data_IF_026843815857
#
_entry.id   IF_026843815857
#
_cell.length_a   1.000
_cell.length_b   1.000
_cell.length_c   1.000
_cell.angle_alpha   90.00
_cell.angle_beta   90.00
_cell.angle_gamma   90.00
#
_symmetry.space_group_name_H-M   'P 1'
#
loop_
_entity.id
_entity.type
_entity.pdbx_description
1 polymer ?
#
# COMPACT_ATOMS: atom_id res chain seq x y z
N UNK A 1 22.93 -20.19 -8.52
CA UNK A 1 22.87 -19.56 -9.44
C UNK A 1 23.99 -18.49 -9.46
N UNK A 2 24.38 -17.75 -10.80
CA UNK A 2 25.88 -16.80 -10.99
C UNK A 2 25.67 -16.20 -11.55
N UNK A 3 25.86 -15.02 -11.14
CA UNK A 3 25.05 -13.27 -11.61
C UNK A 3 25.87 -13.12 -13.32
N UNK A 4 25.11 -13.42 -14.14
CA UNK A 4 25.46 -13.21 -15.57
C UNK A 4 25.46 -11.73 -16.08
N UNK A 5 26.21 -11.19 -16.42
CA UNK A 5 26.07 -9.84 -17.18
C UNK A 5 24.84 -10.05 -18.38
N UNK A 6 24.30 -11.04 -18.95
CA UNK A 6 23.17 -10.85 -20.19
C UNK A 6 22.06 -10.81 -18.98
N UNK A 7 21.92 -11.86 -17.96
CA UNK A 7 20.69 -11.52 -17.20
C UNK A 7 21.01 -10.27 -16.25
N UNK A 8 22.15 -9.59 -15.90
CA UNK A 8 22.06 -7.97 -15.45
C UNK A 8 20.77 -7.47 -16.66
N UNK A 9 21.91 -7.57 -17.79
CA UNK A 9 21.03 -6.07 -18.34
C UNK A 9 19.71 -6.32 -19.03
N UNK A 10 19.34 -7.73 -19.32
CA UNK A 10 17.57 -7.66 -19.24
C UNK A 10 16.76 -7.54 -18.15
N UNK A 11 17.53 -7.61 -16.90
CA UNK A 11 16.99 -7.42 -15.64
C UNK A 11 16.45 -5.94 -15.95
N UNK A 12 17.73 -4.65 -15.74
CA UNK A 12 17.55 -3.75 -16.42
C UNK A 12 17.18 -3.25 -17.11
N UNK A 13 16.53 -4.07 -18.24
CA UNK A 13 16.18 -3.42 -19.47
C UNK A 13 13.90 -3.25 -19.06
N UNK A 14 14.03 -4.53 -18.22
CA UNK A 14 12.62 -5.04 -18.28
C UNK A 14 12.04 -3.91 -17.04
N UNK A 15 13.10 -3.72 -15.86
CA UNK A 15 12.56 -2.96 -14.92
C UNK A 15 12.23 -1.59 -15.37
N UNK A 16 13.63 -0.96 -17.02
CA UNK A 16 13.13 0.09 -17.50
C UNK A 16 11.70 0.37 -18.03
N UNK A 17 11.29 -1.15 -18.80
CA UNK A 17 10.07 -0.63 -19.43
C UNK A 17 8.82 -1.13 -18.22
N UNK A 18 9.45 -1.04 -17.16
CA UNK A 18 8.10 -0.60 -16.20
C UNK A 18 7.43 -1.84 -15.74
N UNK A 19 8.12 -3.28 -15.96
CA UNK A 19 7.91 -4.71 -16.04
C UNK A 19 8.10 -4.86 -14.40
N UNK A 20 7.10 -5.76 -13.21
CA UNK A 20 7.22 -5.88 -11.85
C UNK A 20 7.98 -6.67 -11.75
N UNK A 21 8.94 -6.61 -10.69
CA UNK A 21 10.05 -7.28 -10.23
C UNK A 21 9.91 -9.06 -10.69
N UNK A 22 9.19 -9.70 -10.27
CA UNK A 22 8.48 -11.11 -10.64
C UNK A 22 8.62 -10.98 -12.58
N UNK A 23 8.18 -10.52 -13.15
CA UNK A 23 8.29 -10.22 -14.58
C UNK A 23 9.81 -9.85 -15.34
N UNK A 24 10.18 -9.11 -14.42
CA UNK A 24 11.93 -8.66 -15.27
C UNK A 24 12.73 -10.28 -14.64
N UNK A 25 12.17 -10.71 -13.48
CA UNK A 25 12.74 -11.72 -12.88
C UNK A 25 12.87 -12.85 -14.04
N UNK A 26 11.46 -13.22 -14.48
CA UNK A 26 10.87 -13.88 -15.84
C UNK A 26 11.60 -13.90 -17.24
N UNK A 27 11.73 -12.53 -17.50
CA UNK A 27 12.24 -11.99 -18.66
C UNK A 27 13.15 -12.30 -18.53
N UNK A 28 14.37 -12.35 -17.64
CA UNK A 28 16.00 -11.92 -17.86
C UNK A 28 16.17 -13.76 -17.19
N UNK A 29 15.38 -14.85 -17.47
CA UNK A 29 15.37 -16.58 -17.20
C UNK A 29 15.72 -16.62 -15.78
N UNK A 30 15.29 -15.89 -14.58
CA UNK A 30 15.88 -16.22 -13.36
C UNK A 30 14.72 -16.58 -12.61
N UNK A 31 14.29 -16.91 -11.44
CA UNK A 31 13.22 -17.00 -10.53
C UNK A 31 13.15 -15.79 -9.70
N UNK A 32 11.92 -15.49 -9.12
CA UNK A 32 11.73 -14.49 -8.75
C UNK A 32 12.38 -14.61 -7.68
N UNK A 33 12.60 -15.12 -6.87
CA UNK A 33 13.52 -15.58 -5.46
C UNK A 33 14.84 -14.97 -5.67
N UNK A 34 15.63 -15.55 -6.59
CA UNK A 34 16.73 -14.92 -7.30
C UNK A 34 16.83 -13.70 -7.39
N UNK A 35 16.09 -13.35 -7.90
CA UNK A 35 16.09 -11.45 -8.27
C UNK A 35 16.00 -10.94 -6.74
N UNK A 36 14.73 -11.22 -5.54
CA UNK A 36 14.94 -10.44 -4.26
C UNK A 36 16.81 -10.93 -3.67
N UNK A 37 17.00 -12.30 -3.26
CA UNK A 37 18.35 -12.17 -2.66
C UNK A 37 19.40 -11.08 -3.35
N UNK A 38 19.39 -11.40 -4.62
CA UNK A 38 20.35 -10.34 -5.32
C UNK A 38 20.54 -8.71 -4.80
N UNK A 39 19.10 -8.67 -5.23
CA UNK A 39 18.96 -6.78 -4.07
C UNK A 39 18.86 -6.97 -3.29
N UNK A 40 18.24 -7.44 -2.30
CA UNK A 40 18.23 -7.48 -0.73
C UNK A 40 20.17 -7.92 -0.63
N UNK A 41 21.28 -8.50 -1.21
CA UNK A 41 22.42 -8.60 -1.07
C UNK A 41 23.58 -7.40 -1.29
N UNK A 42 22.53 -6.85 -2.20
CA UNK A 42 23.13 -4.97 -2.88
C UNK A 42 22.93 -4.21 -1.90
N UNK A 43 21.42 -4.12 -1.40
CA UNK A 43 21.00 -3.24 -0.37
C UNK A 43 21.79 -3.13 1.21
N UNK A 44 21.82 -4.69 1.51
CA UNK A 44 22.90 -4.54 2.28
C UNK A 44 24.42 -4.78 2.03
N UNK A 45 25.03 -4.15 1.27
CA UNK A 45 26.12 -3.54 1.17
C UNK A 45 27.36 -4.59 0.02
N UNK A 46 26.62 -5.55 -0.16
CA UNK A 46 27.51 -6.87 -0.99
C UNK A 46 28.05 -5.77 -2.05
N UNK A 47 29.19 -6.01 -1.89
CA UNK A 47 30.34 -5.26 -3.40
C UNK A 47 29.57 -6.26 -4.93
N UNK A 48 29.65 -7.86 -4.48
CA UNK A 48 28.90 -8.19 -5.85
C UNK A 48 27.67 -7.89 -6.14
N UNK A 49 26.82 -8.01 -5.54
CA UNK A 49 25.47 -6.97 -6.14
C UNK A 49 25.31 -5.34 -5.62
N UNK A 50 25.98 -5.07 -5.42
CA UNK A 50 25.96 -3.63 -5.25
C UNK A 50 25.73 -2.73 -6.67
N UNK A 51 26.52 -2.78 -7.63
CA UNK A 51 26.31 -2.34 -8.78
C UNK A 51 24.52 -2.61 -9.64
N UNK A 52 24.34 -3.77 -9.38
CA UNK A 52 23.11 -4.56 -10.18
C UNK A 52 21.99 -3.88 -9.64
N UNK A 53 22.26 -3.56 -8.20
CA UNK A 53 21.58 -3.03 -6.96
C UNK A 53 20.93 -1.33 -7.41
N UNK A 54 21.92 -0.97 -7.17
CA UNK A 54 22.10 0.94 -7.62
C UNK A 54 21.36 0.78 -9.32
N UNK A 55 22.20 -0.16 -9.90
CA UNK A 55 21.28 0.16 -11.45
C UNK A 55 19.78 -0.28 -11.72
N UNK A 56 19.44 -1.43 -11.02
CA UNK A 56 17.92 -1.68 -10.55
C UNK A 56 17.45 -0.31 -10.41
N UNK A 57 17.46 0.35 -9.13
CA UNK A 57 17.13 1.41 -8.59
C UNK A 57 16.70 2.85 -9.54
N UNK A 58 18.19 3.02 -10.68
CA UNK A 58 18.23 3.91 -12.07
C UNK A 58 17.36 3.66 -12.54
N UNK A 59 17.11 2.08 -12.95
CA UNK A 59 16.21 2.07 -14.23
C UNK A 59 14.98 2.42 -13.45
N UNK A 60 14.42 1.83 -12.43
CA UNK A 60 12.89 2.11 -11.65
C UNK A 60 12.90 3.95 -12.40
N UNK A 61 13.75 4.60 -11.47
CA UNK A 61 13.48 5.97 -11.91
C UNK A 61 13.64 6.33 -13.20
N UNK A 62 13.88 5.79 -13.96
CA UNK A 62 14.17 6.21 -15.32
C UNK A 62 13.09 5.56 -16.31
N UNK A 63 12.05 4.47 -15.82
CA UNK A 63 10.46 4.02 -15.83
C UNK A 63 9.62 5.08 -15.38
N UNK A 64 9.55 5.18 -14.29
CA UNK A 64 8.82 6.19 -13.57
C UNK A 64 8.65 7.91 -14.21
N UNK A 65 9.97 8.35 -14.94
CA UNK A 65 10.55 9.12 -15.63
C UNK A 65 9.67 9.38 -16.58
N UNK A 66 9.71 8.37 -17.50
CA UNK A 66 9.31 8.13 -18.43
C UNK A 66 7.86 7.97 -18.79
N UNK A 67 7.08 7.11 -17.62
CA UNK A 67 5.51 7.09 -17.22
C UNK A 67 5.02 8.80 -17.28
N UNK A 68 5.96 9.57 -16.38
CA UNK A 68 5.68 11.10 -16.04
C UNK A 68 5.99 12.24 -17.52
N UNK A 69 6.48 11.73 -18.46
CA UNK A 69 6.79 12.22 -19.83
C UNK A 69 5.67 12.82 -20.73
N UNK A 70 4.90 10.99 -20.62
CA UNK A 70 3.63 10.45 -21.06
C UNK A 70 2.66 10.93 -20.10
N UNK A 71 2.09 11.12 -19.69
CA UNK A 71 0.98 11.65 -18.40
C UNK A 71 1.26 13.13 -18.86
N UNK A 72 2.54 13.91 -18.59
CA UNK A 72 2.69 15.58 -19.10
C UNK A 72 2.43 15.76 -20.52
N UNK A 73 2.65 14.68 -21.55
CA UNK A 73 2.54 14.81 -22.91
C UNK A 73 0.91 15.17 -23.23
N UNK A 74 0.07 13.99 -22.41
CA UNK A 74 -1.10 14.13 -22.36
C UNK A 74 -1.82 15.61 -21.65
N UNK A 75 -1.35 15.53 -20.82
CA UNK A 75 -1.97 17.27 -20.30
C UNK A 75 -1.66 18.39 -21.09
N UNK A 76 -0.40 18.26 -21.72
CA UNK A 76 -0.17 19.63 -22.82
C UNK A 76 -1.36 19.10 -24.16
N UNK A 77 -1.35 18.38 -24.33
CA UNK A 77 -2.35 17.61 -25.61
C UNK A 77 -3.83 18.04 -25.14
N UNK A 78 -4.61 18.53 -23.96
CA UNK A 78 -5.78 19.05 -23.58
C UNK A 78 -6.53 18.18 -22.70
N UNK A 79 -5.46 16.51 -22.04
CA UNK A 79 -5.99 16.13 -21.20
C UNK A 79 -6.12 16.72 -20.14
N UNK A 80 -6.91 17.16 -19.07
CA UNK A 80 -6.80 18.42 -18.62
C UNK A 80 -6.90 17.23 -17.23
N UNK A 81 -7.57 16.41 -16.86
CA UNK A 81 -7.37 14.88 -15.89
C UNK A 81 -5.63 14.73 -15.24
N UNK A 82 -4.82 14.75 -16.61
CA UNK A 82 -3.68 14.34 -16.40
C UNK A 82 -2.77 15.19 -15.74
N UNK A 83 -3.33 16.65 -16.01
CA UNK A 83 -2.38 18.08 -15.51
C UNK A 83 -3.46 18.20 -13.76
N UNK A 84 -4.70 17.89 -13.48
CA UNK A 84 -5.00 17.63 -12.05
C UNK A 84 -4.32 16.01 -11.63
N UNK A 85 -4.04 15.20 -11.91
CA UNK A 85 -3.43 14.43 -11.44
C UNK A 85 -2.13 14.90 -11.25
N UNK A 86 -1.19 15.56 -11.84
CA UNK A 86 0.25 15.79 -11.51
C UNK A 86 -0.21 16.79 -10.56
N UNK A 87 -0.84 17.48 -10.28
CA UNK A 87 -1.12 18.73 -9.27
C UNK A 87 -1.54 17.93 -8.21
N UNK A 88 -2.74 17.27 -7.74
CA UNK A 88 -3.22 16.31 -6.59
C UNK A 88 -1.89 15.86 -5.63
N UNK A 89 -1.29 15.17 -6.72
CA UNK A 89 0.14 14.59 -6.05
C UNK A 89 1.28 15.31 -5.72
N UNK A 90 1.35 16.83 -6.79
CA UNK A 90 2.96 17.09 -6.76
C UNK A 90 2.73 18.39 -5.22
N UNK A 91 1.45 18.88 -5.47
CA UNK A 91 1.44 19.90 -4.64
C UNK A 91 -0.16 19.60 -3.75
N UNK A 92 -0.54 18.60 -3.23
CA UNK A 92 -1.45 18.46 -2.14
C UNK A 92 -2.85 19.10 -2.93
N UNK A 93 -2.71 19.49 -4.07
CA UNK A 93 -4.05 20.02 -4.98
C UNK A 93 -5.01 19.69 -5.47
N UNK A 94 -5.94 19.41 -3.74
CA UNK A 94 -6.71 18.31 -3.55
C UNK A 94 -8.12 19.44 -3.03
N UNK A 95 -9.46 19.32 -3.65
CA UNK A 95 -11.02 20.02 -2.92
C UNK A 95 -11.08 19.09 -1.33
N UNK A 96 -10.81 19.54 -0.63
CA UNK A 96 -10.95 18.71 0.77
C UNK A 96 -12.68 18.48 0.14
N UNK A 97 -13.28 17.34 1.08
CA UNK A 97 -14.68 17.09 0.80
C UNK A 97 -15.10 17.98 1.52
N UNK A 98 -16.11 18.48 1.83
CA UNK A 98 -16.83 19.14 3.12
C UNK A 98 -17.73 18.05 3.39
N UNK A 99 -17.46 17.39 4.48
CA UNK A 99 -18.28 16.17 5.64
C UNK A 99 -19.04 17.55 6.38
N UNK A 100 -20.33 17.30 5.84
CA UNK A 100 -21.19 17.52 7.25
C UNK A 100 -21.04 16.89 8.11
N UNK A 101 -20.41 16.87 8.97
CA UNK A 101 -20.26 16.61 10.48
C UNK A 101 -21.84 16.71 11.18
N UNK A 102 -22.81 15.98 11.51
CA UNK A 102 -23.76 16.00 12.15
C UNK A 102 -22.97 16.20 13.74
N UNK A 103 -23.11 17.15 14.77
CA UNK A 103 -22.84 17.53 15.59
C UNK A 103 -23.50 16.39 16.54
N UNK A 104 -23.31 14.81 17.27
CA UNK A 104 -23.50 13.67 17.74
C UNK A 104 -23.51 14.87 19.15
N UNK A 105 -25.05 14.68 19.89
CA UNK A 105 -25.24 15.29 21.00
C UNK A 105 -24.66 14.29 22.10
N UNK A 106 -22.95 14.31 22.79
CA UNK A 106 -22.37 13.55 23.54
C UNK A 106 -22.82 13.45 25.26
N UNK A 107 -23.58 14.69 25.60
CA UNK A 107 -24.18 15.23 26.67
C UNK A 107 -24.74 13.63 26.78
N UNK A 108 -25.56 12.87 26.36
CA UNK A 108 -26.09 11.51 27.07
C UNK A 108 -25.09 10.51 26.86
N UNK A 109 -23.69 10.81 26.51
CA UNK A 109 -22.69 9.29 27.04
C UNK A 109 -22.19 9.20 28.21
N UNK A 110 -22.77 8.26 28.29
CA UNK A 110 -22.14 8.11 29.85
C UNK A 110 -21.19 7.27 29.84
N UNK A 111 -19.64 7.55 30.87
CA UNK A 111 -18.59 6.47 30.76
C UNK A 111 -18.89 5.40 31.37
N UNK A 112 -19.06 4.09 29.63
CA UNK A 112 -18.80 2.98 30.66
C UNK A 112 -18.65 2.29 31.22
N UNK A 113 -17.24 2.79 32.17
CA UNK A 113 -16.36 2.12 33.24
C UNK A 113 -16.59 2.76 34.50
N UNK A 114 -17.93 4.13 34.63
CA UNK A 114 -18.53 4.34 35.63
C UNK A 114 -19.60 3.39 36.46
N UNK A 115 -19.96 3.75 37.14
CA UNK A 115 -20.82 2.45 38.31
C UNK A 115 -22.25 3.30 37.39
N UNK A 116 -22.53 4.18 37.26
CA UNK A 116 -24.28 4.60 36.19
C UNK A 116 -23.71 4.11 34.86
N UNK A 117 -22.59 4.12 33.58
CA UNK A 117 -22.46 3.67 32.50
C UNK A 117 -22.19 2.11 32.50
N UNK A 118 -21.84 1.43 33.62
CA UNK A 118 -22.13 -0.52 33.66
C UNK A 118 -23.33 -0.42 34.32
N UNK A 119 -24.32 0.39 34.82
CA UNK A 119 -26.30 -0.02 35.15
C UNK A 119 -26.24 0.41 33.70
N UNK A 120 -26.24 1.31 33.12
CA UNK A 120 -27.11 1.68 32.06
C UNK A 120 -26.74 0.84 30.54
N UNK A 121 -25.85 0.00 30.49
CA UNK A 121 -25.27 -0.89 29.92
C UNK A 121 -25.78 -2.31 30.06
N UNK A 122 -26.12 -2.67 31.31
CA UNK A 122 -27.07 -3.81 31.93
C UNK A 122 -28.76 -3.81 31.53
N UNK A 123 -28.82 -2.25 31.96
CA UNK A 123 -30.19 -2.24 31.63
C UNK A 123 -30.50 -2.69 29.90
N UNK A 124 -29.64 -2.13 29.19
CA UNK A 124 -29.78 -1.85 27.59
C UNK A 124 -29.56 -3.72 27.11
N UNK A 125 -28.45 -4.49 27.90
CA UNK A 125 -27.99 -5.87 27.31
C UNK A 125 -29.36 -6.41 27.84
N UNK A 126 -30.07 -6.30 29.15
CA UNK A 126 -31.36 -7.20 29.53
C UNK A 126 -32.50 -6.61 28.75
N UNK A 127 -32.66 -5.65 27.91
CA UNK A 127 -34.00 -5.68 26.51
C UNK A 127 -33.21 -6.54 25.40
N UNK A 128 -32.12 -7.08 25.38
CA UNK A 128 -32.21 -7.91 24.13
C UNK A 128 -32.78 -9.36 24.24
N UNK A 129 -33.04 -9.84 23.37
CA UNK A 129 -33.02 -11.43 22.97
C UNK A 129 -31.96 -12.44 23.41
N UNK A 130 -32.50 -13.16 24.32
CA UNK A 130 -31.54 -14.19 24.78
C UNK A 130 -30.92 -14.90 23.67
N UNK A 131 -31.21 -15.31 22.67
CA UNK A 131 -30.23 -15.61 21.58
C UNK A 131 -29.29 -15.23 21.35
N UNK A 132 -29.76 -13.74 21.12
CA UNK A 132 -28.40 -12.53 20.87
C UNK A 132 -27.05 -13.03 22.03
N UNK A 133 -27.90 -12.49 23.33
CA UNK A 133 -26.91 -12.52 24.53
C UNK A 133 -26.17 -14.09 24.38
N UNK A 134 -26.70 -15.04 24.58
CA UNK A 134 -26.30 -16.49 24.56
C UNK A 134 -24.69 -16.37 23.49
N UNK A 135 -25.18 -16.37 22.35
CA UNK A 135 -24.23 -16.35 21.13
C UNK A 135 -22.90 -15.41 21.00
N UNK A 136 -23.58 -13.98 22.03
CA UNK A 136 -21.97 -12.98 21.99
C UNK A 136 -21.16 -13.68 23.32
N UNK A 137 -22.01 -14.73 24.05
CA UNK A 137 -20.84 -15.11 25.44
C UNK A 137 -20.24 -16.39 24.86
N UNK A 138 -20.83 -16.76 23.98
CA UNK A 138 -19.88 -18.22 23.21
C UNK A 138 -19.29 -18.07 22.03
N UNK A 139 -18.98 -16.75 21.96
CA UNK A 139 -17.71 -16.36 20.90
C UNK A 139 -16.61 -16.05 21.68
N UNK A 140 -16.74 -16.09 22.77
CA UNK A 140 -15.72 -16.15 23.85
C UNK A 140 -15.13 -17.22 24.16
N UNK A 141 -15.50 -18.31 23.88
CA UNK A 141 -15.11 -20.18 23.91
C UNK A 141 -14.80 -20.36 22.51
N UNK A 142 -13.88 -19.60 21.98
CA UNK A 142 -12.78 -20.66 20.78
C UNK A 142 -12.47 -21.66 21.63
N UNK A 143 -12.80 -22.90 20.79
CA UNK A 143 -12.41 -24.27 21.04
C UNK A 143 -10.91 -24.21 20.48
N UNK A 144 -9.68 -24.80 21.38
CA UNK A 144 -8.43 -24.52 21.42
C UNK A 144 -8.29 -26.10 20.52
#
# INVERSE_FOLDING_TARGET
MKLNEDTKARLIEGIKLGMTNKLAAQYAGISEQCFYQWRDKGNAGSQEHLELFESLKRAEAQSAAHSLAVIKKAAQDGTWTAAAWMLERRHNFRRDPVVEVEAVDTSELVDPNTAEGRAAIIAHVAELPDDIILAALNRGVAEP
#
